data_IF_451934111740
#
_entry.id   IF_451934111740
#
_cell.length_a   1.000
_cell.length_b   1.000
_cell.length_c   1.000
_cell.angle_alpha   90.00
_cell.angle_beta   90.00
_cell.angle_gamma   90.00
#
_symmetry.space_group_name_H-M   'P 1'
#
loop_
_entity.id
_entity.type
_entity.pdbx_description
1 polymer ?
#
# COMPACT_ATOMS: atom_id res chain seq x y z
N UNK A 1 30.30 -2.82 -18.42
CA UNK A 1 31.12 -0.95 -18.04
C UNK A 1 32.37 -1.39 -17.23
N UNK A 2 32.26 -2.01 -16.38
CA UNK A 2 33.13 -2.05 -15.11
C UNK A 2 35.00 -2.52 -15.78
N UNK A 3 34.51 -3.20 -16.48
CA UNK A 3 35.96 -3.94 -17.30
C UNK A 3 35.86 -3.43 -18.86
N UNK A 4 35.18 -2.77 -19.09
CA UNK A 4 35.45 -1.76 -20.52
C UNK A 4 35.75 -0.23 -19.95
N UNK A 5 35.44 0.84 -18.86
CA UNK A 5 35.69 1.98 -19.00
C UNK A 5 37.02 1.60 -17.80
N UNK A 6 37.02 0.77 -17.26
CA UNK A 6 38.60 0.57 -16.31
C UNK A 6 38.00 1.37 -14.39
N UNK A 7 36.72 1.28 -14.25
CA UNK A 7 36.40 2.08 -13.43
C UNK A 7 35.91 0.79 -11.85
N UNK A 8 36.22 0.72 -10.49
CA UNK A 8 35.51 -0.03 -9.60
C UNK A 8 34.04 -0.47 -9.93
N UNK A 9 33.60 -1.43 -9.66
CA UNK A 9 32.52 -2.05 -9.74
C UNK A 9 31.73 -0.56 -8.51
N UNK A 10 32.24 -0.22 -7.58
CA UNK A 10 31.57 0.49 -6.45
C UNK A 10 31.68 2.06 -7.22
N UNK A 11 32.41 2.26 -8.24
CA UNK A 11 32.22 3.70 -8.64
C UNK A 11 31.32 4.03 -9.53
N UNK A 12 30.98 2.79 -10.10
CA UNK A 12 29.37 2.59 -10.93
C UNK A 12 28.11 2.66 -10.23
N UNK A 13 28.44 1.87 -8.98
CA UNK A 13 27.11 1.78 -8.28
C UNK A 13 26.68 2.85 -6.99
N UNK A 14 27.71 3.58 -7.10
CA UNK A 14 27.43 4.72 -6.42
C UNK A 14 25.99 5.25 -6.50
N UNK A 15 25.45 5.40 -7.33
CA UNK A 15 24.46 6.45 -7.98
C UNK A 15 23.67 5.04 -7.51
N UNK A 16 22.73 4.77 -6.14
CA UNK A 16 21.55 4.07 -6.44
C UNK A 16 19.99 5.00 -6.54
N UNK A 17 19.51 4.07 -7.24
CA UNK A 17 17.96 4.28 -7.74
C UNK A 17 18.27 4.37 -9.05
N UNK A 18 17.15 5.54 -9.51
CA UNK A 18 17.00 6.00 -11.14
C UNK A 18 18.03 6.14 -11.91
N UNK A 19 19.09 6.80 -11.56
CA UNK A 19 20.51 7.05 -12.48
C UNK A 19 20.85 6.08 -13.16
N UNK A 20 21.36 4.74 -11.96
CA UNK A 20 21.51 3.46 -12.47
C UNK A 20 20.80 3.37 -13.89
N UNK A 21 19.33 3.22 -13.63
CA UNK A 21 18.72 2.94 -15.10
C UNK A 21 18.90 3.91 -16.00
N UNK A 22 18.80 5.28 -16.05
CA UNK A 22 18.79 6.49 -16.90
C UNK A 22 20.35 6.92 -17.94
N UNK A 23 21.07 6.32 -16.97
CA UNK A 23 22.61 6.64 -17.21
C UNK A 23 23.19 5.84 -16.95
N UNK A 24 23.47 4.75 -16.84
CA UNK A 24 24.80 3.60 -16.80
C UNK A 24 24.17 2.72 -17.35
N UNK A 25 22.91 2.22 -17.63
CA UNK A 25 22.27 1.24 -18.55
C UNK A 25 22.50 1.63 -19.42
N UNK A 26 21.55 2.94 -20.16
CA UNK A 26 21.93 3.47 -21.70
C UNK A 26 23.43 3.47 -22.25
N UNK A 27 24.21 4.04 -21.12
CA UNK A 27 25.55 4.59 -21.58
C UNK A 27 26.22 2.95 -21.79
N UNK A 28 25.85 1.62 -21.09
CA UNK A 28 26.12 0.27 -21.49
C UNK A 28 25.83 -0.02 -22.64
N UNK A 29 24.37 -0.23 -23.21
CA UNK A 29 23.87 0.02 -24.15
C UNK A 29 24.52 -0.12 -25.51
N UNK A 30 24.78 1.69 -25.23
CA UNK A 30 25.18 2.49 -26.77
C UNK A 30 26.62 1.58 -26.83
N UNK A 31 27.72 0.70 -26.41
CA UNK A 31 28.65 -0.08 -26.63
C UNK A 31 28.38 -1.21 -27.16
N UNK A 32 26.99 -1.66 -27.39
CA UNK A 32 26.63 -3.31 -27.65
C UNK A 32 26.21 -2.67 -29.15
N UNK A 33 26.47 -4.27 -29.80
CA UNK A 33 26.07 -4.35 -31.43
C UNK A 33 24.54 -4.07 -31.48
N UNK A 34 23.63 -2.82 -32.84
CA UNK A 34 22.63 -3.17 -32.50
C UNK A 34 21.87 -2.59 -31.39
N UNK A 35 22.53 -1.73 -30.80
CA UNK A 35 22.40 -0.48 -29.54
C UNK A 35 20.79 -0.10 -29.67
N UNK A 36 20.46 0.15 -30.96
CA UNK A 36 19.13 1.07 -31.23
C UNK A 36 18.34 -0.21 -30.91
N UNK A 37 18.09 -1.16 -31.28
CA UNK A 37 17.32 -2.20 -30.67
C UNK A 37 16.96 -2.43 -29.03
N UNK A 38 18.62 -2.94 -28.35
CA UNK A 38 18.51 -2.74 -26.96
C UNK A 38 18.04 -1.51 -26.53
N UNK A 39 18.10 -0.41 -26.42
CA UNK A 39 17.47 0.50 -26.17
C UNK A 39 15.74 0.26 -25.94
N UNK A 40 15.88 0.69 -27.35
CA UNK A 40 13.80 0.26 -27.52
C UNK A 40 13.22 -0.96 -26.76
N UNK A 41 13.72 -1.60 -26.48
CA UNK A 41 13.58 -2.90 -25.42
C UNK A 41 13.83 -2.91 -24.18
N UNK A 42 14.68 -1.89 -23.87
CA UNK A 42 14.96 -1.54 -22.38
C UNK A 42 13.81 -0.67 -21.58
N UNK A 43 13.53 0.25 -22.80
CA UNK A 43 12.42 1.68 -22.79
C UNK A 43 11.52 1.14 -22.53
N UNK A 44 11.38 0.06 -23.51
CA UNK A 44 10.16 -0.73 -23.29
C UNK A 44 9.66 -1.36 -21.95
N UNK A 45 10.38 -1.68 -21.77
CA UNK A 45 10.24 -2.80 -20.30
C UNK A 45 9.87 -1.94 -19.59
N UNK A 46 10.88 -0.89 -19.30
CA UNK A 46 10.45 -0.17 -18.33
C UNK A 46 9.06 0.72 -18.10
N UNK A 47 8.19 1.10 -19.61
CA UNK A 47 7.49 1.75 -19.60
C UNK A 47 6.10 0.77 -18.99
N UNK A 48 6.23 -0.76 -19.15
CA UNK A 48 5.51 -1.91 -19.16
C UNK A 48 5.08 -1.75 -17.72
N UNK A 49 6.63 -1.91 -17.34
CA UNK A 49 7.16 -2.76 -16.15
C UNK A 49 6.03 -1.41 -15.17
N UNK A 50 6.13 -0.13 -15.63
CA UNK A 50 5.23 1.16 -14.82
C UNK A 50 4.33 1.37 -14.95
N UNK A 51 3.78 0.76 -16.00
CA UNK A 51 2.31 0.81 -16.42
C UNK A 51 1.36 -0.11 -15.55
N UNK A 52 1.60 -1.60 -15.25
CA UNK A 52 1.81 -2.54 -14.83
C UNK A 52 1.18 -2.33 -13.49
N UNK A 53 1.80 -1.57 -12.59
CA UNK A 53 2.35 -1.27 -11.25
C UNK A 53 1.26 0.02 -10.95
N UNK A 54 0.95 0.78 -11.79
CA UNK A 54 0.20 2.15 -11.75
C UNK A 54 -1.23 1.77 -11.76
N UNK A 55 -1.26 0.68 -12.48
CA UNK A 55 -2.72 0.36 -12.64
C UNK A 55 -3.17 -0.54 -11.61
N UNK A 56 -2.63 -1.51 -11.21
CA UNK A 56 -3.06 -1.75 -10.01
C UNK A 56 -3.33 -1.01 -8.77
N UNK A 57 -2.03 -0.10 -8.73
CA UNK A 57 -2.30 1.44 -7.71
C UNK A 57 -3.49 1.76 -7.60
N UNK A 58 -3.89 2.56 -8.74
CA UNK A 58 -4.99 3.58 -9.15
C UNK A 58 -6.36 2.39 -9.03
N UNK A 59 -6.09 0.98 -9.26
CA UNK A 59 -7.49 0.48 -9.40
C UNK A 59 -7.94 0.06 -8.20
N UNK A 60 -6.73 -0.30 -7.34
CA UNK A 60 -6.92 -0.45 -5.61
C UNK A 60 -7.47 0.92 -5.16
N UNK A 61 -7.39 1.72 -5.32
CA UNK A 61 -8.08 2.82 -5.01
C UNK A 61 -9.07 3.21 -5.33
N UNK A 62 -9.56 2.83 -6.51
CA UNK A 62 -10.77 3.56 -7.07
C UNK A 62 -11.80 2.61 -7.03
N UNK A 63 -11.55 1.53 -6.80
CA UNK A 63 -12.68 -0.06 -5.86
C UNK A 63 -12.67 0.06 -4.89
N UNK A 64 -11.99 0.58 -3.66
CA UNK A 64 -11.84 1.05 -2.26
C UNK A 64 -13.14 1.76 -1.85
N UNK A 65 -13.23 3.36 -3.03
CA UNK A 65 -13.95 4.21 -2.76
C UNK A 65 -15.51 3.70 -3.50
N UNK A 66 -15.33 3.09 -4.78
CA UNK A 66 -16.51 2.67 -5.07
C UNK A 66 -17.48 1.63 -4.11
N UNK A 67 -16.42 0.73 -3.20
CA UNK A 67 -17.21 -0.15 -2.82
C UNK A 67 -17.60 0.20 -1.33
N UNK A 68 -17.07 1.50 -0.75
CA UNK A 68 -17.67 2.10 0.46
C UNK A 68 -18.73 2.88 -0.14
N UNK A 69 -18.95 3.92 -1.12
CA UNK A 69 -19.82 4.59 -1.53
C UNK A 69 -20.61 4.15 -3.10
N UNK A 70 -21.39 2.96 -3.30
CA UNK A 70 -21.54 2.57 -4.02
C UNK A 70 -23.16 3.49 -4.97
N UNK A 71 -23.60 4.04 -3.95
CA UNK A 71 -25.00 4.88 -4.40
C UNK A 71 -24.47 6.12 -4.68
N UNK A 72 -23.61 6.41 -4.71
CA UNK A 72 -22.85 8.00 -5.32
C UNK A 72 -21.94 7.87 -6.66
N UNK A 73 -20.96 6.59 -6.53
CA UNK A 73 -19.97 6.60 -7.39
C UNK A 73 -20.18 5.34 -8.42
N UNK A 74 -20.96 4.33 -7.76
CA UNK A 74 -21.52 3.15 -8.80
C UNK A 74 -21.75 3.54 -9.79
N UNK A 75 -23.03 4.76 -9.90
CA UNK A 75 -23.55 5.20 -11.34
C UNK A 75 -23.33 5.67 -12.21
N UNK A 76 -21.59 6.32 -11.87
CA UNK A 76 -21.03 6.47 -13.01
C UNK A 76 -19.47 6.75 -13.14
N UNK A 77 -19.23 5.32 -13.03
CA UNK A 77 -17.82 4.70 -12.67
C UNK A 77 -17.01 5.71 -13.37
N UNK A 78 -17.09 5.71 -14.95
CA UNK A 78 -16.40 6.62 -16.10
C UNK A 78 -15.77 7.63 -15.90
N UNK A 79 -16.75 8.84 -15.11
CA UNK A 79 -16.53 9.98 -14.58
C UNK A 79 -15.50 10.26 -13.63
N UNK A 80 -15.80 9.36 -12.37
CA UNK A 80 -15.11 9.50 -11.10
C UNK A 80 -13.78 8.39 -11.62
N UNK A 81 -13.28 7.69 -12.47
CA UNK A 81 -12.14 7.62 -12.70
C UNK A 81 -11.26 8.89 -13.53
N UNK A 82 -12.19 9.46 -14.70
CA UNK A 82 -11.53 10.44 -14.93
C UNK A 82 -11.04 11.56 -14.10
N UNK A 83 -12.07 11.87 -13.16
CA UNK A 83 -11.87 12.92 -12.26
C UNK A 83 -10.45 12.75 -11.15
N UNK A 84 -10.34 10.98 -10.89
CA UNK A 84 -9.30 10.67 -10.13
C UNK A 84 -7.83 10.92 -10.91
N UNK A 85 -7.97 10.38 -12.32
CA UNK A 85 -6.85 10.57 -13.48
C UNK A 85 -6.32 12.16 -13.39
N UNK A 86 -7.69 13.35 -13.42
CA UNK A 86 -7.39 14.75 -13.42
C UNK A 86 -6.68 14.95 -12.48
N UNK A 87 -6.74 14.20 -10.88
CA UNK A 87 -6.25 14.91 -9.68
C UNK A 87 -4.79 14.10 -9.61
N UNK A 88 -4.38 13.10 -10.09
CA UNK A 88 -3.38 12.41 -10.64
C UNK A 88 -2.54 12.84 -11.28
N UNK A 89 -2.62 13.52 -12.38
CA UNK A 89 -1.98 14.80 -13.25
C UNK A 89 -2.05 15.70 -13.07
N UNK A 90 -2.76 16.30 -11.87
CA UNK A 90 -2.32 17.83 -11.76
C UNK A 90 -1.25 17.73 -10.61
N UNK A 91 -1.96 16.31 -9.41
CA UNK A 91 -0.71 16.39 -8.92
C UNK A 91 0.57 16.03 -9.14
N UNK A 92 0.79 15.18 -10.47
CA UNK A 92 2.21 15.02 -11.02
C UNK A 92 2.66 16.26 -11.64
N UNK A 93 2.13 17.34 -11.97
CA UNK A 93 2.59 18.61 -12.76
C UNK A 93 4.22 19.19 -12.22
N UNK A 94 4.16 19.14 -10.54
CA UNK A 94 5.46 19.89 -10.24
C UNK A 94 6.52 19.01 -9.91
N UNK A 95 6.07 17.48 -10.70
CA UNK A 95 7.39 16.43 -10.60
C UNK A 95 7.79 16.68 -11.99
N UNK A 96 6.97 17.67 -13.03
CA UNK A 96 7.66 17.71 -14.29
C UNK A 96 8.33 18.59 -14.32
N UNK A 97 8.55 19.50 -13.48
CA UNK A 97 9.38 20.59 -13.27
C UNK A 97 11.21 20.46 -13.76
N UNK A 98 11.93 21.44 -13.99
CA UNK A 98 13.10 21.47 -14.04
C UNK A 98 13.49 21.44 -12.42
N UNK A 99 12.99 21.08 -11.45
CA UNK A 99 13.77 20.51 -10.24
C UNK A 99 12.83 19.41 -9.50
N UNK A 100 12.13 18.93 -10.88
CA UNK A 100 10.98 17.78 -10.50
C UNK A 100 11.67 16.61 -9.65
N UNK A 101 13.18 16.54 -10.21
CA UNK A 101 13.64 15.24 -9.97
C UNK A 101 13.81 15.03 -8.45
N UNK A 102 13.99 16.41 -7.62
CA UNK A 102 14.11 16.70 -6.10
C UNK A 102 13.23 16.31 -5.11
N UNK A 103 11.53 16.23 -6.30
CA UNK A 103 10.19 16.11 -5.52
C UNK A 103 10.28 14.81 -5.02
N UNK A 104 10.53 14.20 -6.86
CA UNK A 104 10.52 12.62 -6.81
C UNK A 104 11.15 12.22 -5.43
N UNK A 105 12.30 12.03 -5.43
CA UNK A 105 13.77 11.61 -4.75
C UNK A 105 12.57 12.02 -3.04
N UNK A 106 12.48 13.42 -2.76
CA UNK A 106 11.97 13.42 -1.29
C UNK A 106 10.34 13.27 -1.59
N UNK A 107 9.36 12.68 -2.37
CA UNK A 107 8.73 11.90 -2.08
C UNK A 107 8.56 10.14 -1.92
N UNK A 108 9.52 9.56 -2.53
CA UNK A 108 10.07 8.47 -3.04
C UNK A 108 10.55 8.03 -1.22
N UNK A 109 11.41 8.76 -1.04
CA UNK A 109 12.33 8.45 0.26
C UNK A 109 11.75 8.69 1.67
N UNK A 110 11.10 9.68 1.87
CA UNK A 110 10.32 10.29 3.27
C UNK A 110 8.86 10.14 2.99
N UNK A 111 8.19 10.13 1.79
CA UNK A 111 6.46 10.13 2.61
C UNK A 111 5.93 8.75 2.33
N UNK A 112 6.69 7.66 1.28
CA UNK A 112 6.11 6.51 1.31
C UNK A 112 6.13 5.24 2.89
N UNK A 113 7.77 5.38 2.67
CA UNK A 113 8.00 4.08 4.09
C UNK A 113 7.72 3.99 5.35
N UNK A 114 7.56 5.25 5.43
CA UNK A 114 7.21 5.41 7.50
C UNK A 114 5.19 5.59 7.42
N UNK A 115 4.78 6.15 6.33
CA UNK A 115 3.63 6.00 6.77
C UNK A 115 2.58 4.33 6.44
N UNK A 116 3.72 3.65 4.86
CA UNK A 116 2.62 2.89 4.58
C UNK A 116 3.20 1.56 5.39
N UNK A 117 4.61 1.74 6.06
CA UNK A 117 4.75 0.96 7.47
C UNK A 117 3.92 0.50 8.20
N UNK A 118 3.17 1.65 8.93
CA UNK A 118 2.39 1.95 10.22
C UNK A 118 0.61 1.05 9.72
N UNK A 119 0.21 1.70 8.39
CA UNK A 119 -0.45 1.13 7.70
C UNK A 119 -0.84 0.03 7.80
N UNK A 120 -0.14 -1.03 7.49
CA UNK A 120 0.51 -2.43 7.08
C UNK A 120 0.71 -3.28 8.43
N UNK A 121 1.57 -2.67 9.26
CA UNK A 121 1.34 -3.02 10.93
C UNK A 121 0.25 -2.89 11.69
N UNK A 122 -0.62 -1.85 11.42
CA UNK A 122 -2.11 -1.70 12.12
C UNK A 122 -3.24 -3.04 11.44
N UNK A 123 -2.94 -3.06 10.49
CA UNK A 123 -3.81 -4.17 9.73
C UNK A 123 -3.37 -5.27 10.11
N UNK A 124 -2.00 -5.85 9.84
CA UNK A 124 -1.38 -6.88 10.97
C UNK A 124 -2.27 -7.24 12.15
N UNK A 125 -2.18 -6.00 13.00
CA UNK A 125 -2.61 -6.10 14.28
C UNK A 125 -4.39 -6.59 14.44
N UNK A 126 -4.99 -5.99 13.23
CA UNK A 126 -6.68 -6.13 13.08
C UNK A 126 -6.82 -7.38 12.90
N UNK A 127 -6.01 -7.98 12.02
CA UNK A 127 -6.18 -9.32 11.39
C UNK A 127 -5.97 -10.37 12.56
N UNK A 128 -4.73 -10.35 12.98
CA UNK A 128 -4.37 -11.31 13.98
C UNK A 128 -4.69 -11.38 15.16
N UNK A 129 -5.13 -10.33 15.52
CA UNK A 129 -5.34 -10.16 17.32
C UNK A 129 -6.84 -10.15 17.26
N UNK A 130 -7.14 -9.10 16.57
CA UNK A 130 -8.69 -8.22 16.85
C UNK A 130 -9.62 -9.13 16.02
N UNK A 131 -9.76 -9.57 14.82
CA UNK A 131 -10.41 -10.42 14.49
C UNK A 131 -10.17 -11.84 14.40
N UNK A 132 -8.91 -11.89 14.55
CA UNK A 132 -8.15 -13.32 15.28
C UNK A 132 -7.32 -14.27 14.09
N UNK A 133 -6.88 -15.01 14.58
CA UNK A 133 -5.93 -15.55 13.87
C UNK A 133 -6.58 -17.32 13.18
N UNK A 134 -7.68 -17.55 14.65
CA UNK A 134 -8.55 -18.47 14.13
C UNK A 134 -9.70 -18.54 13.55
N UNK A 135 -10.01 -17.82 13.88
CA UNK A 135 -11.36 -17.28 12.25
C UNK A 135 -10.78 -16.96 11.41
N UNK A 136 -9.82 -16.33 11.06
CA UNK A 136 -9.03 -16.58 9.58
C UNK A 136 -8.77 -17.53 8.82
N UNK A 137 -7.84 -18.76 10.06
CA UNK A 137 -7.86 -19.87 9.30
C UNK A 137 -9.19 -20.49 8.92
N UNK A 138 -10.18 -20.62 9.75
CA UNK A 138 -11.45 -21.21 9.49
C UNK A 138 -11.67 -20.81 8.15
N UNK A 139 -11.51 -19.38 7.92
CA UNK A 139 -12.59 -18.67 6.48
C UNK A 139 -11.52 -19.05 5.52
N UNK A 140 -10.24 -19.68 5.56
CA UNK A 140 -9.03 -19.87 4.47
C UNK A 140 -9.46 -21.25 4.74
N UNK A 141 -10.10 -21.99 5.48
CA UNK A 141 -10.78 -23.13 4.98
C UNK A 141 -11.66 -23.38 4.34
N UNK A 142 -12.66 -22.61 4.42
CA UNK A 142 -13.85 -22.38 3.78
C UNK A 142 -13.20 -21.94 2.23
N UNK A 143 -12.80 -20.98 1.91
CA UNK A 143 -12.17 -21.02 0.78
C UNK A 143 -11.38 -21.78 -0.12
N UNK A 144 -10.60 -22.54 0.40
CA UNK A 144 -9.57 -23.28 -0.46
C UNK A 144 -9.58 -25.30 0.18
N UNK A 145 -11.05 -25.07 1.08
CA UNK A 145 -11.07 -26.42 1.38
C UNK A 145 -9.82 -27.35 2.17
N UNK A 146 -8.79 -26.64 2.77
CA UNK A 146 -7.51 -26.81 3.35
C UNK A 146 -7.46 -25.55 5.25
N UNK A 147 -7.32 -26.61 5.81
CA UNK A 147 -6.72 -25.70 7.44
C UNK A 147 -5.05 -25.13 7.23
N UNK A 148 -5.06 -23.35 6.81
CA UNK A 148 -3.52 -23.17 7.33
C UNK A 148 -2.80 -23.82 8.44
N UNK A 149 -1.26 -24.61 8.30
CA UNK A 149 -0.65 -25.38 9.38
C UNK A 149 -0.07 -24.00 10.85
N UNK A 150 0.25 -24.65 11.69
CA UNK A 150 0.09 -23.85 12.75
C UNK A 150 1.29 -23.18 12.29
N UNK A 151 2.29 -23.20 11.46
CA UNK A 151 3.79 -22.11 11.23
C UNK A 151 3.30 -20.68 10.65
N UNK A 152 2.02 -21.20 9.45
CA UNK A 152 1.91 -19.97 9.50
C UNK A 152 0.76 -18.90 9.90
N UNK A 153 0.25 -19.81 10.86
CA UNK A 153 -0.64 -19.12 12.30
C UNK A 153 0.37 -18.56 13.02
N UNK A 154 1.40 -18.61 13.13
CA UNK A 154 2.46 -18.47 14.44
C UNK A 154 3.02 -17.16 13.58
N UNK A 155 3.42 -17.27 12.63
CA UNK A 155 3.57 -16.08 11.48
C UNK A 155 2.90 -14.54 11.89
N UNK A 156 1.42 -15.26 11.70
CA UNK A 156 1.22 -14.26 11.20
C UNK A 156 0.85 -13.63 12.77
N UNK A 157 0.37 -14.02 13.80
CA UNK A 157 0.01 -13.84 15.34
C UNK A 157 1.59 -13.01 15.59
N UNK A 158 2.67 -13.35 15.12
CA UNK A 158 3.66 -13.44 16.05
C UNK A 158 5.11 -12.73 15.51
N UNK A 159 5.13 -12.94 14.35
CA UNK A 159 6.49 -12.76 13.54
C UNK A 159 6.13 -11.86 12.45
N UNK A 160 5.25 -11.93 12.25
CA UNK A 160 5.12 -10.24 11.34
C UNK A 160 4.74 -9.11 12.07
N UNK A 161 3.76 -9.14 12.75
CA UNK A 161 4.27 -7.82 13.90
C UNK A 161 4.93 -7.37 14.26
N UNK A 162 5.80 -8.19 14.94
CA UNK A 162 7.22 -7.83 15.35
C UNK A 162 8.08 -7.73 14.57
N UNK A 163 7.98 -8.02 13.36
CA UNK A 163 9.79 -8.05 12.63
C UNK A 163 8.58 -6.20 11.42
N UNK A 164 7.20 -6.38 11.08
CA UNK A 164 6.82 -4.67 10.85
C UNK A 164 7.16 -3.98 12.25
N UNK A 165 6.76 -3.87 13.61
CA UNK A 165 7.62 -3.07 14.37
C UNK A 165 8.70 -2.69 14.18
N UNK A 166 9.69 -3.48 14.30
CA UNK A 166 11.13 -3.19 13.73
C UNK A 166 11.77 -2.02 12.83
N UNK A 167 10.72 -2.74 11.60
CA UNK A 167 11.46 -1.67 10.52
C UNK A 167 10.75 -0.37 10.46
N UNK A 168 9.50 -0.70 11.30
CA UNK A 168 8.45 1.00 11.25
C UNK A 168 9.48 1.58 12.23
N UNK A 169 9.86 1.26 13.44
CA UNK A 169 10.73 1.65 14.19
C UNK A 169 11.63 2.70 14.11
N UNK A 170 12.75 1.97 13.18
CA UNK A 170 14.00 2.48 12.45
C UNK A 170 13.92 3.12 11.32
N UNK A 171 12.86 3.33 10.81
CA UNK A 171 11.94 3.66 9.36
C UNK A 171 12.22 5.53 10.32
N UNK A 172 11.11 5.23 11.37
CA UNK A 172 10.39 6.10 11.92
C UNK A 172 11.69 7.25 13.01
N UNK A 173 12.70 6.34 13.83
CA UNK A 173 14.06 6.99 13.88
C UNK A 173 14.41 7.46 13.43
N UNK A 174 14.75 6.91 11.99
CA UNK A 174 15.74 7.68 10.75
C UNK A 174 15.11 9.33 10.33
N UNK A 175 13.83 8.83 10.23
CA UNK A 175 13.03 10.52 9.61
C UNK A 175 13.25 11.06 10.69
N UNK A 176 12.75 10.86 11.96
CA UNK A 176 13.19 12.02 13.18
C UNK A 176 14.19 12.16 13.66
N UNK A 177 15.33 11.87 13.42
CA UNK A 177 16.88 11.92 13.38
C UNK A 177 17.05 13.36 12.28
N UNK A 178 16.29 12.85 11.22
CA UNK A 178 16.47 13.92 9.74
C UNK A 178 18.07 12.98 9.23
N UNK A 179 17.99 11.72 9.26
CA UNK A 179 18.98 10.88 8.48
C UNK A 179 18.96 10.19 7.30
N UNK A 180 17.37 10.73 6.75
CA UNK A 180 17.32 10.16 5.01
C UNK A 180 18.09 11.51 4.78
N UNK A 181 18.80 10.71 3.66
CA UNK A 181 19.49 11.18 2.67
C UNK A 181 18.38 11.67 1.37
N UNK A 182 18.27 13.04 1.04
CA UNK A 182 17.94 13.33 -0.68
C UNK A 182 18.85 13.46 -1.09
N UNK A 183 19.28 13.26 -2.07
CA UNK A 183 20.21 13.57 -2.85
C UNK A 183 21.65 13.46 -2.57
N UNK A 184 22.55 12.91 -1.63
CA UNK A 184 23.51 13.21 -0.55
C UNK A 184 23.46 14.01 0.29
N UNK A 185 22.04 14.73 0.39
CA UNK A 185 21.84 15.21 1.56
C UNK A 185 20.74 15.51 2.47
N UNK A 186 21.57 15.27 3.68
CA UNK A 186 20.61 15.17 4.81
C UNK A 186 19.27 15.90 4.88
N UNK A 187 18.27 15.33 4.93
CA UNK A 187 17.53 15.87 5.60
C UNK A 187 17.14 17.04 6.91
N UNK A 188 17.98 17.27 7.65
CA UNK A 188 18.34 17.91 8.86
C UNK A 188 18.71 19.44 8.43
N UNK A 189 19.72 19.10 6.62
CA UNK A 189 20.38 20.54 6.37
C UNK A 189 19.65 21.07 5.28
N UNK A 190 18.34 20.51 5.12
CA UNK A 190 17.24 21.43 3.95
C UNK A 190 16.68 22.32 4.61
N UNK A 191 16.28 23.20 3.95
CA UNK A 191 15.48 24.36 4.35
C UNK A 191 14.37 24.43 5.35
N UNK A 192 14.01 24.81 6.58
CA UNK A 192 13.39 24.25 7.49
C UNK A 192 11.66 24.33 7.06
N UNK A 193 11.04 25.21 5.87
CA UNK A 193 10.32 24.89 5.20
C UNK A 193 9.79 23.61 4.47
N UNK A 194 10.79 22.91 3.56
CA UNK A 194 10.82 21.99 3.36
C UNK A 194 11.08 20.70 4.32
N UNK A 195 11.64 20.65 5.00
CA UNK A 195 11.31 19.81 6.54
C UNK A 195 9.91 19.67 7.16
N UNK A 196 9.14 20.91 7.53
CA UNK A 196 7.81 20.79 7.63
C UNK A 196 6.86 20.48 6.99
N UNK A 197 7.12 20.77 5.60
CA UNK A 197 6.42 19.88 4.41
C UNK A 197 6.90 18.31 4.43
N UNK A 198 8.36 17.89 4.67
CA UNK A 198 8.25 16.47 4.86
C UNK A 198 7.75 16.04 6.00
N UNK A 199 7.85 16.47 7.11
CA UNK A 199 6.81 15.51 8.16
C UNK A 199 5.43 15.97 7.83
N UNK A 200 4.69 16.90 7.18
CA UNK A 200 3.25 17.09 7.19
C UNK A 200 2.77 15.78 6.52
N UNK A 201 3.40 15.47 5.44
CA UNK A 201 3.16 14.68 4.46
C UNK A 201 3.06 13.08 5.10
N UNK A 202 4.21 12.97 6.00
CA UNK A 202 4.39 11.70 6.71
C UNK A 202 2.89 11.47 7.56
N UNK A 203 2.76 12.28 8.11
CA UNK A 203 1.68 12.61 9.18
C UNK A 203 0.59 12.31 9.11
N UNK A 204 -0.23 13.20 7.88
CA UNK A 204 -1.01 13.22 7.50
C UNK A 204 -2.19 12.30 7.28
N UNK A 205 -1.63 10.63 6.61
CA UNK A 205 -1.97 9.28 6.52
C UNK A 205 -2.17 8.78 8.03
N UNK A 206 -0.80 8.73 8.45
CA UNK A 206 -1.22 8.13 9.99
C UNK A 206 -1.65 8.66 11.07
N UNK A 207 -2.36 9.77 10.97
CA UNK A 207 -3.24 10.77 11.88
C UNK A 207 -4.55 10.10 11.19
N UNK A 208 -4.99 10.03 10.29
CA UNK A 208 -6.27 9.37 9.38
C UNK A 208 -6.90 7.93 10.08
N UNK A 209 -6.03 7.47 10.53
CA UNK A 209 -6.54 6.06 11.28
C UNK A 209 -6.76 6.48 12.54
N UNK A 210 -6.01 6.87 13.31
CA UNK A 210 -6.63 7.19 14.63
C UNK A 210 -7.84 8.27 15.02
N UNK A 211 -8.08 9.18 13.61
CA UNK A 211 -8.65 10.60 13.96
C UNK A 211 -10.27 9.80 13.26
N UNK A 212 -10.53 8.63 12.83
CA UNK A 212 -11.41 7.91 12.07
C UNK A 212 -12.17 6.90 13.07
N UNK A 213 -10.81 6.34 13.95
CA UNK A 213 -11.07 5.56 15.32
C UNK A 213 -11.63 6.42 16.17
N UNK A 214 -11.30 7.34 16.76
CA UNK A 214 -12.07 8.53 17.77
C UNK A 214 -13.39 8.94 17.00
N UNK A 215 -13.33 9.10 15.52
CA UNK A 215 -14.92 9.73 15.29
C UNK A 215 -15.75 8.92 15.30
N UNK A 216 -15.36 7.50 15.00
CA UNK A 216 -15.93 6.02 15.52
C UNK A 216 -16.88 6.01 17.01
N UNK A 217 -15.87 6.14 17.72
CA UNK A 217 -15.92 6.29 19.39
C UNK A 217 -17.07 6.94 19.56
N UNK A 218 -17.16 8.02 19.53
CA UNK A 218 -17.95 9.41 19.31
C UNK A 218 -19.21 9.53 18.82
N UNK A 219 -19.86 8.85 17.69
CA UNK A 219 -21.09 8.72 16.93
C UNK A 219 -21.32 7.33 17.66
N UNK A 220 -20.91 6.18 17.61
CA UNK A 220 -21.66 4.93 18.21
C UNK A 220 -21.84 5.04 19.25
N UNK A 221 -23.35 4.86 19.67
CA UNK A 221 -24.68 4.52 20.72
C UNK A 221 -23.83 3.87 21.44
N UNK A 222 -23.99 4.44 22.80
CA UNK A 222 -23.78 3.33 23.86
C UNK A 222 -23.43 4.13 25.38
N UNK A 223 -23.97 3.48 26.16
CA UNK A 223 -23.70 4.32 27.61
C UNK A 223 -22.56 3.99 28.18
N UNK A 224 -21.71 3.00 27.84
CA UNK A 224 -20.14 3.05 28.69
C UNK A 224 -18.81 2.74 27.52
N UNK A 225 -18.06 2.88 27.79
CA UNK A 225 -17.00 3.35 27.00
C UNK A 225 -16.69 1.49 26.27
N UNK A 226 -16.75 0.67 27.43
CA UNK A 226 -16.35 -0.23 26.97
C UNK A 226 -17.43 -1.22 25.36
N UNK A 227 -18.49 -0.43 26.09
CA UNK A 227 -19.59 -0.99 25.37
C UNK A 227 -19.72 -0.74 24.03
N UNK A 228 -19.21 0.58 23.35
CA UNK A 228 -18.94 1.20 22.53
C UNK A 228 -17.68 0.70 21.44
N UNK A 229 -16.61 0.53 22.29
CA UNK A 229 -15.14 -0.24 21.72
C UNK A 229 -16.04 -1.85 20.87
N UNK A 230 -16.18 -2.37 22.24
CA UNK A 230 -17.03 -3.99 21.59
C UNK A 230 -17.87 -4.22 20.95
N UNK A 231 -18.38 -3.09 20.85
CA UNK A 231 -19.47 -2.80 19.52
C UNK A 231 -18.65 -2.71 17.94
N UNK A 232 -17.72 -1.66 18.33
CA UNK A 232 -17.06 -1.28 17.26
C UNK A 232 -15.75 -2.41 16.81
N UNK A 233 -15.40 -3.26 17.52
CA UNK A 233 -14.42 -4.91 16.83
C UNK A 233 -15.39 -5.70 17.10
N UNK A 234 -16.60 -5.56 16.92
CA UNK A 234 -17.68 -6.92 16.06
C UNK A 234 -17.86 -6.61 14.57
N UNK A 235 -17.44 -7.38 13.83
CA UNK A 235 -17.29 -7.57 12.95
C UNK A 235 -19.24 -7.96 12.02
N UNK A 236 -19.52 -6.86 10.89
CA UNK A 236 -20.75 -7.24 10.69
C UNK A 236 -21.27 -8.33 10.01
N UNK A 237 -21.80 -9.22 10.60
CA UNK A 237 -22.53 -10.48 10.00
C UNK A 237 -23.08 -10.43 9.03
N UNK A 238 -22.95 -10.18 7.77
CA UNK A 238 -23.31 -9.94 6.85
C UNK A 238 -23.50 -11.58 5.90
N UNK A 239 -22.41 -12.02 5.94
CA UNK A 239 -21.93 -13.13 5.23
C UNK A 239 -22.68 -14.77 5.70
N UNK A 240 -22.79 -14.85 7.17
CA UNK A 240 -23.26 -16.05 7.72
C UNK A 240 -24.76 -15.97 7.36
N UNK A 241 -25.75 -14.98 7.34
CA UNK A 241 -26.82 -15.04 7.76
C UNK A 241 -27.48 -15.44 5.67
N UNK A 242 -26.53 -14.92 4.60
CA UNK A 242 -26.99 -15.14 3.90
C UNK A 242 -26.82 -16.78 2.92
N UNK A 243 -25.30 -17.18 3.79
CA UNK A 243 -25.10 -18.89 3.41
C UNK A 243 -26.38 -19.61 4.15
N UNK A 244 -26.96 -19.05 5.43
CA UNK A 244 -27.99 -19.88 5.95
C UNK A 244 -29.22 -19.69 5.60
N UNK A 245 -29.63 -18.48 4.81
CA UNK A 245 -30.38 -18.12 3.92
C UNK A 245 -30.45 -19.01 2.82
N UNK A 246 -29.33 -19.58 2.13
CA UNK A 246 -29.35 -20.32 1.30
C UNK A 246 -29.63 -21.43 1.30
N UNK A 247 -28.95 -22.09 2.58
CA UNK A 247 -29.26 -23.52 2.75
C UNK A 247 -30.18 -23.81 3.33
N UNK A 248 -31.53 -22.96 4.11
CA UNK A 248 -32.42 -23.23 4.60
C UNK A 248 -33.37 -23.01 3.53
N UNK A 249 -33.18 -22.44 2.58
CA UNK A 249 -33.84 -22.06 1.43
C UNK A 249 -34.05 -23.68 0.15
N UNK A 250 -32.72 -23.82 0.06
CA UNK A 250 -32.51 -25.62 -0.47
C UNK A 250 -33.13 -26.53 -0.05
N UNK A 251 -33.12 -26.42 1.64
CA UNK A 251 -33.35 -27.63 2.17
C UNK A 251 -35.37 -27.71 2.28
N UNK A 252 -35.46 -26.24 2.50
CA UNK A 252 -37.15 -25.79 2.34
C UNK A 252 -37.87 -26.46 0.39
N UNK A 253 -36.47 -26.19 -0.44
CA UNK A 253 -37.18 -26.85 -1.84
C UNK A 253 -37.18 -28.44 -1.48
N UNK A 254 -36.27 -29.10 -1.22
CA UNK A 254 -35.95 -30.38 -1.24
C UNK A 254 -36.98 -31.28 -0.15
N UNK A 255 -37.32 -30.42 1.04
CA UNK A 255 -38.98 -30.93 1.74
C UNK A 255 -40.20 -31.05 0.62
N UNK A 256 -40.38 -29.48 0.53
CA UNK A 256 -41.62 -29.64 -0.72
C UNK A 256 -41.61 -30.78 -1.60
N UNK A 257 -40.52 -31.29 -2.54
CA UNK A 257 -40.36 -32.68 -3.25
C UNK A 257 -40.37 -34.01 -2.53
N UNK A 258 -40.35 -34.19 -1.17
CA UNK A 258 -40.41 -35.39 -0.73
C UNK A 258 -41.69 -35.58 -0.68
N UNK A 259 -43.07 -34.32 -0.62
CA UNK A 259 -43.90 -34.45 0.23
C UNK A 259 -45.34 -34.54 -1.32
N UNK A 260 -44.56 -34.68 -2.10
CA UNK A 260 -45.57 -35.06 -3.35
C UNK A 260 -44.91 -36.33 -3.93
#
# INVERSE_FOLDING_TARGET
MASVSSKTIEQVIEDKGSELVFIVYPHTIALMNWSTLWSILFFFMLITLGIDSTFGGLESIITGLCDEFPNLFGRHRSLFVLGVLVICYLGALPTCTYGGDYIVNLMNEIAVAPALLFVVFLECIAVSWFYGVNRMADDIEAMIGSRPSLFWRAIWYLISPIFLLMIFYISMSNLLAGNIEIKRVNLRNLPTNVQIWSYLIVFVPILCIPAYAVYKLIITPGRNFDERLRRSIQPEESYHEHLHGLSNGEQLEQDKIQIL
#
